data_IF_373072570488
#
_entry.id   IF_373072570488
#
_cell.length_a   1.000
_cell.length_b   1.000
_cell.length_c   1.000
_cell.angle_alpha   90.00
_cell.angle_beta   90.00
_cell.angle_gamma   90.00
#
_symmetry.space_group_name_H-M   'P 1'
#
loop_
_entity.id
_entity.type
_entity.pdbx_description
1 polymer ?
#
# COMPACT_ATOMS: atom_id res chain seq x y z
N UNK A 1 -3.14 -17.66 -4.85
CA UNK A 1 -2.29 -17.02 -4.70
C UNK A 1 -0.97 -17.50 -4.37
N UNK A 2 -0.76 -18.60 -3.91
CA UNK A 2 0.18 -19.49 -3.62
C UNK A 2 1.61 -19.20 -5.33
N UNK A 3 1.17 -18.68 -6.48
CA UNK A 3 1.54 -18.83 -7.55
C UNK A 3 2.20 -17.32 -8.06
N UNK A 4 1.08 -16.00 -7.37
CA UNK A 4 1.12 -14.94 -7.75
C UNK A 4 2.73 -14.67 -7.36
N UNK A 5 2.98 -13.33 -8.21
CA UNK A 5 3.84 -12.59 -8.13
C UNK A 5 3.55 -11.48 -7.41
N UNK A 6 4.41 -11.43 -6.35
CA UNK A 6 4.18 -9.75 -5.48
C UNK A 6 3.86 -8.59 -6.29
N UNK A 7 2.74 -7.87 -5.89
CA UNK A 7 2.07 -6.64 -6.68
C UNK A 7 1.48 -7.48 -8.33
N UNK A 8 1.60 -8.21 -8.07
CA UNK A 8 0.29 -9.18 -8.99
C UNK A 8 -0.94 -9.80 -8.84
N UNK A 9 -1.32 -9.57 -7.49
CA UNK A 9 -2.41 -10.74 -7.06
C UNK A 9 -3.24 -10.09 -7.99
N UNK A 10 -4.40 -11.50 -8.14
CA UNK A 10 -5.53 -11.07 -8.80
C UNK A 10 -6.95 -11.91 -8.24
N UNK A 11 -7.75 -11.03 -7.94
CA UNK A 11 -8.87 -11.43 -7.24
C UNK A 11 -10.34 -11.67 -7.87
N UNK A 12 -10.84 -12.38 -7.99
CA UNK A 12 -12.07 -11.98 -9.04
C UNK A 12 -13.39 -11.12 -8.06
N UNK A 13 -13.11 -11.22 -6.84
CA UNK A 13 -14.00 -11.46 -5.68
C UNK A 13 -13.79 -9.62 -4.98
N UNK A 14 -12.89 -9.64 -5.36
CA UNK A 14 -11.59 -7.81 -5.10
C UNK A 14 -11.15 -7.51 -6.44
N UNK A 15 -11.96 -7.22 -7.27
CA UNK A 15 -11.09 -6.99 -8.84
C UNK A 15 -10.34 -5.82 -8.50
N UNK A 16 -10.07 -4.88 -7.52
CA UNK A 16 -9.43 -3.57 -7.59
C UNK A 16 -7.84 -4.13 -6.20
N UNK A 17 -7.80 -5.05 -6.05
CA UNK A 17 -6.89 -6.02 -5.39
C UNK A 17 -5.51 -6.46 -6.01
N UNK A 18 -4.59 -5.53 -6.16
CA UNK A 18 -3.69 -5.44 -6.74
C UNK A 18 -2.22 -6.01 -5.95
N UNK A 19 -2.03 -5.86 -4.84
CA UNK A 19 -0.79 -5.76 -3.97
C UNK A 19 -1.35 -6.44 -2.29
N UNK A 20 -0.93 -7.05 -1.94
CA UNK A 20 -0.83 -7.39 -0.43
C UNK A 20 0.52 -7.29 0.21
N UNK A 21 0.42 -6.37 1.22
CA UNK A 21 2.39 -6.23 2.18
C UNK A 21 1.73 -6.87 3.31
N UNK A 22 2.84 -8.16 3.88
CA UNK A 22 2.62 -8.43 5.22
C UNK A 22 3.46 -8.37 6.34
N UNK A 23 3.10 -8.05 7.42
CA UNK A 23 4.07 -7.69 8.26
C UNK A 23 4.91 -8.19 9.36
N UNK A 24 4.47 -9.83 8.92
CA UNK A 24 4.92 -10.71 9.88
C UNK A 24 4.84 -12.50 9.30
N UNK A 25 5.73 -12.98 9.24
CA UNK A 25 5.96 -13.83 8.10
C UNK A 25 6.56 -13.91 6.95
N UNK A 26 6.84 -14.33 6.06
CA UNK A 26 6.77 -14.71 4.70
C UNK A 26 5.77 -15.84 4.12
N UNK A 27 5.25 -15.08 3.29
CA UNK A 27 3.88 -15.68 1.96
C UNK A 27 4.19 -15.23 0.64
N UNK A 28 4.43 -16.16 -0.24
CA UNK A 28 3.76 -16.14 -1.28
C UNK A 28 3.25 -15.44 -2.54
N UNK A 29 3.74 -14.23 -3.56
CA UNK A 29 3.27 -13.31 -4.30
C UNK A 29 2.18 -12.13 -3.51
N UNK A 30 2.87 -12.05 -2.15
CA UNK A 30 3.07 -11.04 -1.15
C UNK A 30 4.13 -10.51 -1.06
N UNK A 31 4.07 -8.78 -0.68
CA UNK A 31 5.27 -8.31 -0.29
C UNK A 31 5.65 -8.30 1.04
N UNK A 32 7.35 -8.43 1.49
CA UNK A 32 7.25 -8.18 2.85
C UNK A 32 7.48 -6.47 2.98
N UNK A 33 6.79 -6.18 4.27
CA UNK A 33 6.87 -4.37 5.00
C UNK A 33 8.51 -3.88 4.68
N UNK A 34 9.43 -5.42 4.72
CA UNK A 34 10.32 -4.57 5.09
C UNK A 34 11.38 -4.43 3.36
N UNK A 35 11.14 -5.29 2.56
CA UNK A 35 11.48 -5.05 1.19
C UNK A 35 10.66 -3.65 0.85
N UNK A 36 9.22 -3.42 1.14
CA UNK A 36 8.60 -2.29 0.75
C UNK A 36 9.48 -1.04 1.32
N UNK A 37 9.76 -1.11 2.41
CA UNK A 37 10.31 0.06 3.06
C UNK A 37 11.68 0.11 2.56
N UNK A 38 12.71 -0.76 1.89
CA UNK A 38 14.17 -0.94 0.87
C UNK A 38 13.90 -0.06 -0.38
N UNK A 39 12.99 -0.37 -0.82
CA UNK A 39 12.48 -0.32 -2.18
C UNK A 39 12.69 1.29 -2.35
N UNK A 40 12.68 2.31 -1.29
CA UNK A 40 12.43 3.78 -1.39
C UNK A 40 13.95 4.10 -2.01
N UNK A 41 13.92 4.99 -2.58
CA UNK A 41 14.91 6.14 -3.31
C UNK A 41 14.75 7.45 -3.26
N UNK A 42 16.13 8.39 -3.53
CA UNK A 42 15.48 9.70 -3.36
C UNK A 42 14.88 10.26 -4.22
N UNK A 43 14.35 9.60 -5.50
CA UNK A 43 13.58 10.01 -6.45
C UNK A 43 12.09 9.75 -5.74
N UNK A 44 11.74 9.01 -5.22
CA UNK A 44 10.53 8.93 -4.40
C UNK A 44 10.34 9.92 -3.56
N UNK A 45 11.18 10.36 -2.52
CA UNK A 45 11.13 11.54 -1.72
C UNK A 45 11.12 12.69 -2.33
N UNK A 46 11.54 12.90 -3.78
CA UNK A 46 11.41 14.24 -4.42
C UNK A 46 10.14 14.30 -5.24
N UNK A 47 9.39 13.13 -5.23
CA UNK A 47 8.07 12.78 -5.83
C UNK A 47 6.93 13.35 -4.43
N UNK A 48 6.98 12.55 -3.34
CA UNK A 48 6.57 13.40 -2.21
C UNK A 48 6.61 14.85 -1.92
N UNK A 49 7.60 15.13 -1.50
CA UNK A 49 7.91 16.82 -1.72
C UNK A 49 6.91 17.49 -2.70
N UNK A 50 6.99 16.85 -4.08
CA UNK A 50 5.74 17.35 -5.16
C UNK A 50 4.34 17.33 -4.74
N UNK A 51 4.40 16.17 -4.17
CA UNK A 51 2.66 15.56 -4.29
C UNK A 51 2.42 16.09 -2.64
N UNK A 52 3.07 16.80 -1.25
CA UNK A 52 2.58 17.57 -0.39
C UNK A 52 2.06 18.84 -0.65
N UNK A 53 2.67 19.75 -1.93
CA UNK A 53 2.57 20.83 -2.11
C UNK A 53 1.17 21.09 -2.70
N UNK A 54 0.61 19.73 -3.33
CA UNK A 54 -0.97 19.16 -4.32
C UNK A 54 -2.15 19.23 -2.91
N UNK A 55 -1.55 18.82 -1.84
CA UNK A 55 -2.59 18.08 -1.44
C UNK A 55 -3.52 19.38 -0.04
N UNK A 56 -4.27 19.24 -0.01
CA UNK A 56 -5.66 20.13 0.82
C UNK A 56 -5.40 19.16 2.54
N UNK A 57 -5.20 19.80 3.57
CA UNK A 57 -5.75 18.98 4.89
C UNK A 57 -6.82 19.16 4.94
N UNK A 58 -7.72 19.65 4.05
CA UNK A 58 -9.13 19.43 3.94
C UNK A 58 -9.53 18.34 3.42
N UNK A 59 -8.31 17.85 2.33
CA UNK A 59 -8.82 16.22 1.48
C UNK A 59 -8.96 15.56 2.56
N UNK A 60 -9.87 14.30 1.87
CA UNK A 60 -10.72 13.32 2.66
C UNK A 60 -9.37 11.97 2.45
N UNK A 61 -8.69 11.73 3.79
CA UNK A 61 -7.12 10.61 3.90
C UNK A 61 -7.54 9.49 4.53
N UNK A 62 -8.31 9.42 5.23
CA UNK A 62 -8.17 8.83 6.72
C UNK A 62 -10.32 8.64 6.88
N UNK A 63 -10.47 7.13 6.87
CA UNK A 63 -11.89 6.72 7.32
C UNK A 63 -11.29 5.96 9.17
N UNK A 64 -12.17 6.46 9.74
CA UNK A 64 -12.55 5.89 11.11
C UNK A 64 -13.60 5.49 11.68
N UNK A 65 -13.61 4.43 11.68
CA UNK A 65 -14.81 3.87 12.30
C UNK A 65 -15.43 4.12 13.74
N UNK A 66 -15.77 5.13 14.12
CA UNK A 66 -16.27 5.35 15.15
C UNK A 66 -17.82 4.59 16.01
N UNK A 67 -17.56 3.84 17.15
CA UNK A 67 -19.31 3.53 17.70
C UNK A 67 -19.76 4.72 18.48
N UNK A 68 -21.15 4.80 17.42
CA UNK A 68 -22.31 5.41 18.49
C UNK A 68 -22.35 4.70 20.01
N UNK A 69 -22.31 5.72 20.97
CA UNK A 69 -22.87 5.33 22.34
C UNK A 69 -24.33 4.97 22.25
#
# INVERSE_FOLDING_TARGET
MDTAIPGSVKSARLPDLHTVIVTDGQQLGMYHLEDVMQAGSSQHVQQLDELQKKLSFDDPINIQFTSVL
#
